data_IF_251031382227
#
_entry.id   IF_251031382227
#
_cell.length_a   1.000
_cell.length_b   1.000
_cell.length_c   1.000
_cell.angle_alpha   90.00
_cell.angle_beta   90.00
_cell.angle_gamma   90.00
#
_symmetry.space_group_name_H-M   'P 1'
#
loop_
_entity.id
_entity.type
_entity.pdbx_description
1 polymer ?
#
# COMPACT_ATOMS: atom_id res chain seq x y z
N UNK A 1 6.88 -23.07 -26.80
CA UNK A 1 7.44 -21.82 -26.79
C UNK A 1 7.58 -21.00 -25.48
N UNK A 2 6.88 -21.16 -24.94
CA UNK A 2 6.23 -20.62 -23.18
C UNK A 2 6.76 -20.45 -22.01
N UNK A 3 7.56 -22.08 -22.25
CA UNK A 3 7.96 -22.38 -21.03
C UNK A 3 10.10 -22.32 -20.54
N UNK A 4 10.41 -21.52 -21.97
CA UNK A 4 11.68 -20.96 -21.95
C UNK A 4 11.84 -19.46 -21.71
N UNK A 5 10.94 -18.95 -22.31
CA UNK A 5 11.48 -17.68 -22.01
C UNK A 5 10.62 -17.43 -20.58
N UNK A 6 9.91 -18.34 -19.76
CA UNK A 6 9.56 -18.08 -18.23
C UNK A 6 10.94 -18.45 -17.68
N UNK A 7 11.34 -19.17 -17.94
CA UNK A 7 13.09 -19.69 -17.27
C UNK A 7 13.80 -18.67 -17.07
N UNK A 8 13.93 -18.37 -18.52
CA UNK A 8 15.05 -17.18 -18.91
C UNK A 8 14.70 -16.02 -17.89
N UNK A 9 13.62 -15.04 -17.80
CA UNK A 9 12.99 -14.33 -17.54
C UNK A 9 13.07 -14.12 -15.91
N UNK A 10 12.75 -15.11 -15.29
CA UNK A 10 13.00 -15.87 -13.87
C UNK A 10 14.55 -16.31 -13.42
N UNK A 11 15.71 -16.43 -14.38
CA UNK A 11 16.75 -16.34 -13.76
C UNK A 11 17.26 -15.56 -13.30
N UNK A 12 18.17 -15.62 -11.92
CA UNK A 12 18.53 -14.68 -11.20
C UNK A 12 19.32 -14.11 -11.77
N UNK A 13 20.75 -14.78 -12.80
CA UNK A 13 21.62 -13.89 -13.62
C UNK A 13 21.06 -13.31 -14.40
N UNK A 14 20.10 -13.54 -15.01
CA UNK A 14 19.44 -12.46 -15.86
C UNK A 14 18.44 -11.24 -15.00
N UNK A 15 18.12 -11.69 -14.26
CA UNK A 15 17.27 -10.74 -13.46
C UNK A 15 18.16 -9.55 -12.95
N UNK A 16 19.34 -10.12 -12.37
CA UNK A 16 20.05 -9.35 -12.27
C UNK A 16 21.26 -8.56 -12.65
N UNK A 17 21.29 -8.74 -14.27
CA UNK A 17 22.04 -8.39 -15.44
C UNK A 17 21.04 -7.40 -15.88
N UNK A 18 19.23 -7.55 -15.90
CA UNK A 18 18.43 -6.53 -16.35
C UNK A 18 18.27 -5.48 -15.20
N UNK A 19 18.11 -5.85 -13.98
CA UNK A 19 18.25 -4.91 -12.80
C UNK A 19 19.38 -3.78 -13.03
N UNK A 20 20.92 -4.21 -13.16
CA UNK A 20 21.72 -3.32 -13.61
C UNK A 20 21.76 -2.49 -14.89
N UNK A 21 21.37 -2.95 -15.70
CA UNK A 21 21.47 -2.45 -16.90
C UNK A 21 20.28 -0.97 -16.45
N UNK A 22 18.84 -1.45 -16.23
CA UNK A 22 17.77 -0.05 -16.18
C UNK A 22 18.52 1.12 -14.98
N UNK A 23 19.55 0.04 -14.35
CA UNK A 23 19.93 0.88 -12.90
C UNK A 23 20.86 2.02 -13.49
N UNK A 24 21.53 1.67 -14.52
CA UNK A 24 22.58 2.68 -15.40
C UNK A 24 21.14 3.74 -16.44
N UNK A 25 20.37 3.40 -16.82
CA UNK A 25 19.29 3.82 -17.63
C UNK A 25 18.83 5.18 -16.67
N UNK A 26 18.89 4.84 -15.54
CA UNK A 26 18.09 5.39 -13.96
C UNK A 26 18.64 6.73 -13.37
N UNK A 27 20.08 7.26 -14.42
CA UNK A 27 20.82 8.23 -13.43
C UNK A 27 20.23 9.52 -13.07
N UNK A 28 18.95 9.68 -14.50
CA UNK A 28 18.19 10.83 -14.11
C UNK A 28 17.20 10.63 -12.99
N UNK A 29 16.48 9.50 -12.32
CA UNK A 29 15.81 9.27 -11.31
C UNK A 29 16.20 9.69 -10.21
N UNK A 30 15.87 10.84 -9.34
CA UNK A 30 15.89 11.53 -8.73
C UNK A 30 15.19 11.00 -7.24
N UNK A 31 13.75 10.41 -7.36
CA UNK A 31 13.01 9.94 -6.20
C UNK A 31 11.90 8.96 -6.73
N UNK A 32 11.91 7.98 -6.00
CA UNK A 32 11.15 6.72 -5.81
C UNK A 32 9.79 7.18 -5.03
N UNK A 33 8.73 7.33 -5.12
CA UNK A 33 7.39 7.96 -3.89
C UNK A 33 6.56 5.93 -4.14
N UNK A 34 6.44 5.62 -2.22
CA UNK A 34 5.82 4.12 -2.65
C UNK A 34 4.70 4.90 -1.55
N UNK A 35 3.59 4.49 -1.71
CA UNK A 35 2.63 4.71 -0.56
C UNK A 35 2.01 3.60 0.42
N UNK A 36 2.41 3.98 1.70
CA UNK A 36 1.92 3.20 2.72
C UNK A 36 0.51 3.29 3.36
N UNK A 37 -0.41 2.30 3.09
CA UNK A 37 -1.65 2.72 3.30
C UNK A 37 -2.86 1.11 3.16
N UNK A 38 -3.23 1.44 3.95
CA UNK A 38 -4.31 0.15 3.88
C UNK A 38 -5.10 -0.65 2.47
N UNK A 39 -5.00 0.29 1.62
CA UNK A 39 -5.68 0.29 0.32
C UNK A 39 -7.39 0.60 0.77
N UNK A 40 -8.29 0.77 0.10
CA UNK A 40 -9.34 1.69 -0.42
C UNK A 40 -9.46 2.89 0.45
N UNK A 41 -7.95 3.31 -0.18
CA UNK A 41 -7.78 5.10 0.33
C UNK A 41 -7.78 6.11 -0.36
N UNK A 42 -8.46 5.60 -1.73
CA UNK A 42 -7.98 6.84 -2.78
C UNK A 42 -6.72 6.70 -3.56
N UNK A 43 -5.94 6.35 -3.35
CA UNK A 43 -4.96 6.06 -3.93
C UNK A 43 -4.63 5.90 -5.47
N UNK A 44 -5.68 5.80 -6.69
CA UNK A 44 -5.95 6.24 -7.51
C UNK A 44 -5.85 7.89 -7.81
N UNK A 45 -6.40 8.75 -7.11
CA UNK A 45 -6.29 10.41 -7.35
C UNK A 45 -4.64 10.75 -7.58
N UNK A 46 -4.14 9.46 -6.45
CA UNK A 46 -2.75 10.25 -6.37
C UNK A 46 -2.08 9.71 -7.68
N UNK A 47 -2.76 8.60 -8.08
CA UNK A 47 -1.83 8.07 -9.64
C UNK A 47 -2.00 8.96 -10.43
N UNK A 48 -3.50 9.30 -10.48
CA UNK A 48 -3.93 10.47 -11.93
C UNK A 48 -3.07 11.84 -11.74
N UNK A 49 -2.90 12.40 -10.43
CA UNK A 49 -2.61 13.45 -10.32
C UNK A 49 -0.43 13.51 -10.86
N UNK A 50 -0.04 12.41 -10.27
CA UNK A 50 1.49 12.09 -10.81
C UNK A 50 1.27 12.21 -12.27
N UNK A 51 0.73 11.58 -13.14
CA UNK A 51 0.66 11.45 -14.62
C UNK A 51 0.33 12.40 -15.10
N UNK A 52 0.12 13.49 -14.77
CA UNK A 52 0.16 15.00 -14.95
C UNK A 52 0.96 16.01 -14.86
N UNK A 53 2.32 15.14 -14.32
CA UNK A 53 3.33 16.43 -13.93
C UNK A 53 4.57 16.07 -14.41
N UNK A 54 5.06 16.76 -15.02
CA UNK A 54 6.59 16.34 -16.39
C UNK A 54 7.36 15.61 -15.76
N UNK A 55 8.22 14.53 -16.44
CA UNK A 55 8.80 13.84 -15.65
C UNK A 55 8.59 12.92 -14.69
N UNK A 56 7.10 12.92 -14.60
CA UNK A 56 6.88 11.89 -13.38
C UNK A 56 5.77 10.57 -14.03
N UNK A 57 6.17 9.42 -13.45
CA UNK A 57 5.23 8.61 -13.83
C UNK A 57 5.02 7.42 -12.48
N UNK A 58 3.44 7.67 -12.55
CA UNK A 58 2.89 6.85 -11.60
C UNK A 58 1.88 5.35 -11.89
N UNK A 59 1.64 4.51 -11.69
CA UNK A 59 1.14 3.39 -11.77
C UNK A 59 0.43 2.92 -10.14
N UNK A 60 -0.47 2.17 -10.36
CA UNK A 60 -1.04 1.37 -9.47
C UNK A 60 -1.40 0.09 -9.80
N UNK A 61 -0.41 -0.27 -8.41
CA UNK A 61 -0.10 -1.78 -8.71
C UNK A 61 0.66 -2.60 -9.18
N UNK A 62 1.21 -1.81 -9.89
CA UNK A 62 2.23 -2.74 -11.17
C UNK A 62 2.43 -4.32 -11.35
N UNK A 63 2.89 -4.81 -11.93
CA UNK A 63 3.49 -5.87 -11.98
C UNK A 63 4.71 -6.29 -11.53
N UNK A 64 4.19 -6.75 -10.42
CA UNK A 64 3.88 -7.85 -9.61
C UNK A 64 3.65 -7.70 -8.85
N UNK A 65 2.31 -7.21 -8.36
CA UNK A 65 1.52 -5.98 -7.51
C UNK A 65 1.92 -6.51 -5.82
N UNK A 66 2.89 -8.24 -5.71
CA UNK A 66 3.12 -8.86 -4.47
C UNK A 66 1.68 -8.69 -3.81
N UNK A 67 1.04 -8.96 -3.87
CA UNK A 67 -0.60 -9.62 -3.46
C UNK A 67 -0.50 -11.39 -3.86
N UNK A 68 -1.65 -12.37 -3.32
CA UNK A 68 -1.53 -13.77 -3.06
C UNK A 68 -0.44 -14.50 -2.26
N UNK A 69 0.03 -14.91 -3.54
CA UNK A 69 1.26 -15.82 -3.15
C UNK A 69 2.05 -15.26 -1.89
N UNK A 70 2.44 -14.06 -2.75
CA UNK A 70 3.55 -13.41 -1.83
C UNK A 70 3.23 -12.61 -0.88
N UNK A 71 1.99 -12.44 -0.32
CA UNK A 71 1.35 -12.02 0.91
C UNK A 71 1.29 -12.98 1.71
N UNK A 72 0.24 -13.99 1.33
CA UNK A 72 0.33 -15.23 2.80
C UNK A 72 2.15 -16.24 2.90
N UNK A 73 2.80 -15.73 2.13
CA UNK A 73 4.44 -16.21 2.29
C UNK A 73 4.83 -15.19 3.07
N UNK A 74 4.56 -14.22 3.01
CA UNK A 74 4.91 -12.95 4.11
C UNK A 74 4.44 -13.29 5.48
N UNK A 75 2.92 -13.45 5.54
CA UNK A 75 2.25 -13.61 6.58
C UNK A 75 2.79 -15.25 7.38
N UNK A 76 2.90 -16.25 6.44
CA UNK A 76 3.91 -17.33 7.00
C UNK A 76 5.22 -17.81 7.25
N UNK A 77 6.13 -15.94 7.00
CA UNK A 77 7.56 -15.96 8.21
C UNK A 77 8.27 -16.40 6.71
N UNK A 78 7.93 -16.64 5.42
CA UNK A 78 8.58 -17.21 4.29
C UNK A 78 9.34 -16.22 3.34
N UNK A 79 9.99 -15.46 4.41
CA UNK A 79 11.07 -14.43 4.30
C UNK A 79 11.60 -14.81 2.44
N UNK A 80 12.58 -16.19 2.74
CA UNK A 80 13.46 -16.03 1.22
C UNK A 80 12.03 -16.13 -0.15
N UNK A 81 11.07 -16.51 0.18
CA UNK A 81 10.20 -16.69 -1.29
C UNK A 81 9.82 -14.89 -1.44
N UNK A 82 9.38 -14.02 -0.09
CA UNK A 82 9.25 -12.98 -0.85
C UNK A 82 10.45 -12.11 -1.48
N UNK A 83 11.97 -12.25 -0.79
CA UNK A 83 12.78 -11.69 -1.23
C UNK A 83 12.92 -12.11 -2.81
N UNK A 84 13.02 -13.46 -2.83
CA UNK A 84 13.12 -14.08 -4.62
C UNK A 84 12.66 -13.24 -5.37
N UNK A 85 10.76 -13.03 -5.01
CA UNK A 85 9.87 -12.33 -5.60
C UNK A 85 10.28 -10.91 -6.03
N UNK A 86 10.59 -10.18 -5.00
CA UNK A 86 11.42 -9.08 -4.71
C UNK A 86 12.49 -8.83 -5.94
N UNK A 87 13.45 -9.67 -5.84
CA UNK A 87 14.36 -9.01 -6.53
C UNK A 87 14.74 -9.44 -8.08
N UNK A 88 14.20 -10.67 -8.27
CA UNK A 88 13.96 -11.58 -10.04
C UNK A 88 13.24 -10.43 -10.46
N UNK A 89 11.81 -10.25 -10.20
CA UNK A 89 10.71 -9.73 -10.64
C UNK A 89 10.58 -7.94 -10.23
N UNK A 90 9.44 -8.23 -9.32
CA UNK A 90 9.57 -6.35 -8.69
C UNK A 90 10.60 -5.74 -9.01
N UNK A 91 11.52 -5.75 -8.28
CA UNK A 91 12.63 -4.44 -8.43
C UNK A 91 13.35 -4.21 -9.97
N UNK A 92 13.26 -5.64 -10.52
CA UNK A 92 13.58 -5.18 -12.22
C UNK A 92 12.59 -4.46 -13.10
N UNK A 93 11.48 -4.59 -12.02
CA UNK A 93 10.18 -3.72 -13.15
C UNK A 93 9.92 -2.56 -12.44
N UNK A 94 10.44 -1.98 -11.34
CA UNK A 94 10.21 -0.45 -11.15
C UNK A 94 11.09 0.32 -11.57
N UNK A 95 12.98 -0.46 -11.70
CA UNK A 95 14.01 0.23 -12.41
C UNK A 95 13.63 0.26 -14.03
N UNK A 96 12.80 -0.94 -14.47
CA UNK A 96 12.39 -0.25 -15.98
C UNK A 96 11.23 0.77 -16.22
N UNK A 97 10.45 0.49 -15.05
CA UNK A 97 8.99 1.51 -15.53
C UNK A 97 9.64 2.47 -14.97
N UNK A 98 10.92 2.99 -14.24
CA UNK A 98 10.97 4.44 -13.74
C UNK A 98 12.03 4.57 -14.75
N UNK A 99 12.64 4.50 -16.17
CA UNK A 99 13.73 4.66 -16.76
C UNK A 99 13.07 5.82 -17.83
N UNK A 100 14.29 7.53 -17.87
CA UNK A 100 13.56 7.94 -18.64
C UNK A 100 12.85 9.28 -17.52
N UNK A 101 12.35 8.88 -16.41
CA UNK A 101 11.77 10.04 -15.79
C UNK A 101 12.72 10.18 -14.31
N UNK A 102 12.36 11.14 -14.00
CA UNK A 102 12.75 11.96 -12.31
C UNK A 102 12.10 11.41 -11.46
N UNK A 103 10.49 11.22 -11.07
CA UNK A 103 10.33 10.82 -10.36
C UNK A 103 9.48 9.65 -10.50
N UNK A 104 9.34 8.85 -9.72
CA UNK A 104 8.45 7.27 -10.27
C UNK A 104 7.86 7.14 -8.82
N UNK A 105 6.50 7.24 -9.09
CA UNK A 105 5.85 7.00 -8.33
C UNK A 105 4.65 5.92 -7.80
N UNK A 106 4.70 4.78 -6.78
CA UNK A 106 3.96 3.07 -7.31
C UNK A 106 2.66 3.44 -6.00
N UNK A 107 1.63 3.74 -6.17
CA UNK A 107 0.42 3.50 -5.29
C UNK A 107 0.30 1.97 -5.18
N UNK A 108 0.62 1.01 -4.06
CA UNK A 108 0.35 -0.43 -3.76
C UNK A 108 0.37 -0.62 -2.69
N UNK A 109 -0.77 -0.69 -1.87
CA UNK A 109 -1.34 -1.36 -0.52
C UNK A 109 -0.24 -2.27 0.25
N UNK A 110 0.55 -3.13 -0.75
CA UNK A 110 1.10 -4.43 -0.37
C UNK A 110 2.02 -3.96 -0.17
N UNK A 111 2.68 -2.49 -0.49
CA UNK A 111 4.10 -2.11 0.51
C UNK A 111 4.72 -2.32 1.31
N UNK A 112 3.63 -1.62 2.28
CA UNK A 112 3.98 -1.94 3.68
C UNK A 112 3.81 -3.16 4.17
N UNK A 113 3.47 -3.98 3.88
CA UNK A 113 2.98 -5.43 4.08
C UNK A 113 4.05 -6.43 3.89
N UNK A 114 4.60 -6.31 2.70
CA UNK A 114 5.40 -7.31 2.19
C UNK A 114 6.83 -6.91 1.41
N UNK A 115 7.30 -5.88 0.76
CA UNK A 115 8.30 -5.50 0.15
C UNK A 115 9.00 -3.77 0.37
N UNK A 116 8.77 -3.37 1.58
CA UNK A 116 9.21 -2.19 1.99
C UNK A 116 10.66 -2.00 2.79
N UNK A 117 11.25 -3.02 3.38
CA UNK A 117 12.73 -3.62 3.65
C UNK A 117 13.77 -3.37 2.04
N UNK A 118 13.17 -4.20 1.19
CA UNK A 118 13.33 -4.31 -0.04
C UNK A 118 13.78 -3.58 -1.05
N UNK A 119 12.72 -2.75 -0.61
CA UNK A 119 12.87 -1.20 -1.46
C UNK A 119 13.60 0.06 -1.34
N UNK A 120 13.37 -0.21 0.30
CA UNK A 120 14.62 0.93 0.78
C UNK A 120 16.12 0.28 0.48
N UNK A 121 16.19 -0.96 0.82
CA UNK A 121 17.60 -1.66 -0.18
C UNK A 121 17.98 -1.20 -1.50
N UNK A 122 16.96 -1.39 -1.93
CA UNK A 122 16.84 -1.06 -3.38
C UNK A 122 17.48 0.22 -4.10
N UNK A 123 16.48 1.19 -3.42
CA UNK A 123 16.89 2.25 -3.93
C UNK A 123 17.29 3.64 -3.17
N UNK A 124 17.75 3.00 -1.87
CA UNK A 124 18.09 3.81 -0.58
C UNK A 124 17.37 5.04 -0.47
N UNK A 125 18.87 6.25 -0.49
CA UNK A 125 18.56 7.85 -0.30
C UNK A 125 17.30 8.30 -1.14
N UNK A 126 16.86 7.79 -2.31
CA UNK A 126 16.00 7.90 -2.87
C UNK A 126 14.62 7.37 -2.95
N UNK A 127 14.50 6.61 -1.96
CA UNK A 127 12.89 6.20 -1.31
C UNK A 127 12.27 7.71 -0.66
N UNK A 128 10.85 7.68 -0.81
CA UNK A 128 10.03 8.79 0.20
C UNK A 128 8.67 7.78 0.18
N UNK A 129 8.23 7.93 1.53
CA UNK A 129 6.88 6.68 1.49
C UNK A 129 6.27 8.17 1.65
N UNK A 130 4.70 8.08 1.05
CA UNK A 130 3.25 8.83 1.70
C UNK A 130 2.75 7.97 1.82
N UNK A 131 2.26 8.43 3.74
CA UNK A 131 1.33 7.59 4.50
C UNK A 131 0.13 8.50 4.17
N UNK A 132 -0.80 7.56 3.44
CA UNK A 132 -1.97 7.60 3.20
C UNK A 132 -2.85 7.01 3.78
N UNK A 133 -3.75 8.30 5.01
CA UNK A 133 -4.88 7.72 6.09
C UNK A 133 -5.76 7.87 5.35
N UNK A 134 -6.91 6.85 6.14
CA UNK A 134 -8.36 7.09 5.62
C UNK A 134 -8.79 6.62 6.56
N UNK A 135 -10.24 7.19 7.33
CA UNK A 135 -11.14 7.14 8.32
C UNK A 135 -11.12 5.74 8.57
N UNK A 136 -10.60 5.38 9.33
CA UNK A 136 -10.88 3.62 9.95
C UNK A 136 -12.10 2.91 9.67
N UNK A 137 -13.60 3.66 9.82
CA UNK A 137 -14.57 3.31 9.89
C UNK A 137 -15.24 3.25 8.85
N UNK A 138 -14.91 4.06 7.92
CA UNK A 138 -14.48 4.11 6.05
C UNK A 138 -14.04 3.10 5.32
N UNK A 139 -12.80 2.53 5.89
CA UNK A 139 -11.99 1.52 5.56
C UNK A 139 -12.75 0.33 5.64
N UNK A 140 -12.79 0.06 7.01
CA UNK A 140 -13.66 -1.23 7.50
C UNK A 140 -15.19 -1.37 6.77
N UNK A 141 -15.73 -0.14 6.42
CA UNK A 141 -17.21 -0.56 6.30
C UNK A 141 -17.16 -0.72 4.46
N UNK A 142 -16.07 -0.50 3.72
CA UNK A 142 -15.55 -0.64 2.54
C UNK A 142 -14.78 -1.79 2.37
N UNK A 143 -14.62 -2.73 3.28
CA UNK A 143 -13.89 -4.01 2.99
C UNK A 143 -14.85 -4.73 3.59
N UNK A 144 -15.80 -4.67 4.51
CA UNK A 144 -17.25 -5.02 5.12
C UNK A 144 -18.29 -5.21 3.35
N UNK A 145 -18.08 -4.24 3.02
CA UNK A 145 -19.33 -4.37 1.97
C UNK A 145 -18.96 -5.03 0.15
N UNK A 146 -17.68 -5.48 0.47
CA UNK A 146 -17.05 -6.21 -0.45
C UNK A 146 -17.37 -8.10 -0.23
N UNK A 147 -17.15 -8.17 1.13
CA UNK A 147 -16.70 -9.70 1.76
C UNK A 147 -15.69 -10.14 1.71
N UNK A 148 -14.84 -9.55 1.26
CA UNK A 148 -13.48 -10.00 1.03
C UNK A 148 -12.46 -9.28 2.39
N UNK A 149 -12.90 -9.62 3.41
CA UNK A 149 -12.67 -8.81 4.64
C UNK A 149 -11.38 -10.21 5.24
N UNK A 150 -10.20 -9.37 6.10
CA UNK A 150 -9.59 -10.67 6.55
C UNK A 150 -10.41 -11.96 7.06
N UNK A 151 -9.25 -13.19 6.48
CA UNK A 151 -9.80 -14.04 6.80
C UNK A 151 -11.02 -15.34 5.74
N UNK A 152 -11.07 -14.31 5.01
CA UNK A 152 -11.76 -15.19 3.65
C UNK A 152 -10.76 -15.48 2.77
N UNK A 153 -11.02 -16.46 1.66
CA UNK A 153 -10.20 -16.85 0.73
C UNK A 153 -9.64 -15.75 -0.15
N UNK A 154 -10.93 -14.93 -0.71
CA UNK A 154 -10.65 -13.56 -1.43
C UNK A 154 -9.79 -12.97 -0.64
N UNK A 155 -10.32 -12.14 0.92
CA UNK A 155 -9.51 -11.56 1.45
C UNK A 155 -8.44 -11.58 1.73
N UNK A 156 -7.73 -12.86 1.87
CA UNK A 156 -6.42 -12.94 2.37
C UNK A 156 -5.73 -13.25 1.09
N UNK A 157 -6.23 -12.73 -0.23
CA UNK A 157 -5.11 -12.52 -1.20
C UNK A 157 -4.80 -11.12 -1.34
N UNK A 158 -5.42 -10.26 -0.65
CA UNK A 158 -5.15 -8.70 -0.24
C UNK A 158 -4.63 -8.07 0.97
N UNK A 159 -5.41 -8.46 1.83
CA UNK A 159 -5.14 -8.51 3.31
C UNK A 159 -4.28 -9.19 4.21
N UNK A 160 -4.03 -8.57 5.33
CA UNK A 160 -2.90 -9.24 5.96
C UNK A 160 -3.68 -10.67 6.72
N UNK A 161 -3.56 -11.76 7.06
CA UNK A 161 -4.25 -12.54 7.85
C UNK A 161 -3.85 -12.52 9.22
N UNK A 162 -5.19 -11.98 9.84
CA UNK A 162 -4.97 -11.75 11.20
C UNK A 162 -4.72 -12.76 12.72
N UNK A 163 -4.65 -13.76 11.83
CA UNK A 163 -3.82 -14.81 12.90
C UNK A 163 -2.47 -14.99 12.92
N UNK A 164 -1.83 -14.53 11.85
CA UNK A 164 -0.75 -14.63 11.38
C UNK A 164 0.05 -14.09 12.92
N UNK A 165 1.66 -14.61 13.00
CA UNK A 165 2.44 -15.17 14.30
C UNK A 165 3.19 -13.27 14.10
N UNK A 166 3.14 -13.12 12.63
CA UNK A 166 3.92 -11.69 12.58
C UNK A 166 3.69 -10.49 12.51
N UNK A 167 2.26 -10.52 13.15
CA UNK A 167 1.05 -9.31 13.49
C UNK A 167 1.88 -8.55 14.64
N UNK A 168 1.63 -7.22 14.94
CA UNK A 168 2.22 -6.86 16.05
C UNK A 168 0.50 -6.54 16.95
N UNK A 169 -0.67 -6.33 16.08
CA UNK A 169 -1.70 -6.94 17.15
C UNK A 169 -2.12 -7.77 17.00
N UNK A 170 -2.13 -8.78 18.41
CA UNK A 170 -2.55 -9.83 18.33
C UNK A 170 -3.76 -10.43 18.99
N UNK A 171 -4.77 -10.38 18.03
CA UNK A 171 -6.80 -10.18 19.18
C UNK A 171 -7.29 -11.55 18.37
N UNK A 172 -6.63 -12.44 17.42
CA UNK A 172 -7.38 -13.56 16.70
C UNK A 172 -8.23 -14.06 17.84
N UNK A 173 -8.02 -14.19 18.83
CA UNK A 173 -9.12 -15.13 19.73
C UNK A 173 -10.31 -14.05 20.11
N UNK A 174 -10.06 -12.84 20.10
CA UNK A 174 -11.43 -11.93 20.45
C UNK A 174 -12.12 -12.04 18.98
N UNK A 175 -11.40 -12.04 17.94
CA UNK A 175 -11.95 -11.86 16.45
C UNK A 175 -12.94 -13.23 16.42
N UNK A 176 -12.30 -13.96 16.96
CA UNK A 176 -12.98 -15.32 16.40
C UNK A 176 -13.99 -16.49 17.52
N UNK A 177 -13.51 -15.66 18.87
CA UNK A 177 -14.54 -15.99 19.83
C UNK A 177 -15.75 -15.63 20.77
N UNK A 178 -14.79 -14.38 20.73
CA UNK A 178 -15.83 -13.36 21.50
C UNK A 178 -17.06 -13.02 20.50
N UNK A 179 -18.23 -13.05 21.26
CA UNK A 179 -19.86 -12.90 20.88
C UNK A 179 -19.16 -11.27 20.33
N UNK A 180 -19.05 -10.31 21.08
CA UNK A 180 -19.32 -9.04 21.05
C UNK A 180 -18.12 -8.48 19.85
N UNK A 181 -16.81 -9.45 19.49
CA UNK A 181 -16.19 -9.11 18.20
C UNK A 181 -16.01 -9.72 16.96
N UNK A 182 -16.94 -11.05 17.23
CA UNK A 182 -17.39 -11.81 15.85
C UNK A 182 -17.77 -11.26 14.60
N UNK A 183 -18.22 -9.89 14.70
CA UNK A 183 -18.45 -9.45 13.16
C UNK A 183 -17.68 -9.37 12.27
N UNK A 184 -17.79 -9.71 10.89
CA UNK A 184 -16.72 -9.07 10.38
C UNK A 184 -16.11 -8.01 10.04
N UNK A 185 -16.89 -6.78 9.97
CA UNK A 185 -16.26 -5.32 10.17
C UNK A 185 -15.27 -5.13 11.12
N UNK A 186 -15.04 -6.02 12.49
CA UNK A 186 -14.09 -6.04 13.39
C UNK A 186 -12.76 -6.42 12.89
N UNK A 187 -12.75 -7.26 11.87
CA UNK A 187 -11.34 -7.75 10.88
C UNK A 187 -11.28 -6.47 10.27
N UNK A 188 -11.93 -5.93 9.32
CA UNK A 188 -11.63 -4.60 8.53
C UNK A 188 -10.93 -3.70 9.46
N UNK A 189 -11.55 -3.40 11.03
CA UNK A 189 -10.99 -2.43 12.03
C UNK A 189 -9.71 -3.05 12.61
N UNK A 190 -9.30 -4.06 12.85
CA UNK A 190 -8.24 -4.85 13.19
C UNK A 190 -7.25 -4.67 12.01
N UNK A 191 -7.59 -4.74 10.59
CA UNK A 191 -6.46 -4.56 9.79
C UNK A 191 -6.05 -3.36 9.34
N UNK A 192 -7.02 -2.19 9.73
CA UNK A 192 -6.74 -0.81 9.65
C UNK A 192 -5.25 -0.40 11.15
N UNK A 193 -5.71 -0.72 11.95
CA UNK A 193 -4.74 -0.35 12.87
C UNK A 193 -3.40 -0.99 12.82
N UNK A 194 -3.90 -2.64 12.13
CA UNK A 194 -2.18 -3.24 12.25
C UNK A 194 -1.42 -2.46 11.06
N UNK A 195 -2.06 -2.06 10.07
CA UNK A 195 -1.39 -0.94 9.07
C UNK A 195 -0.77 -0.07 9.76
N UNK A 196 -1.49 0.61 10.44
CA UNK A 196 -0.41 2.52 11.47
C UNK A 196 0.46 1.35 12.23
N UNK A 197 0.31 0.57 13.35
CA UNK A 197 1.42 0.22 13.59
C UNK A 197 2.53 -0.07 12.93
N UNK A 198 1.79 -1.18 11.83
CA UNK A 198 3.17 -1.20 10.99
C UNK A 198 3.78 -0.08 10.23
N UNK A 199 3.30 1.01 10.07
CA UNK A 199 4.00 2.47 9.75
C UNK A 199 4.39 3.04 10.77
N UNK A 200 3.83 3.08 12.14
CA UNK A 200 4.76 3.05 13.64
C UNK A 200 6.20 2.52 13.47
N UNK A 201 6.36 1.44 13.84
CA UNK A 201 7.23 0.69 13.35
C UNK A 201 8.39 0.54 12.50
N UNK A 202 8.11 0.80 11.30
CA UNK A 202 8.42 0.58 10.27
C UNK A 202 10.10 2.24 10.08
N UNK A 203 8.80 3.38 10.47
CA UNK A 203 9.32 4.32 10.85
C UNK A 203 10.49 4.49 11.85
N UNK A 204 10.32 3.46 12.74
CA UNK A 204 11.42 3.64 13.78
C UNK A 204 12.70 2.59 12.99
N UNK A 205 12.18 1.59 12.47
CA UNK A 205 13.48 0.79 11.86
C UNK A 205 14.10 1.25 10.46
N UNK A 206 13.23 2.22 9.80
CA UNK A 206 14.04 3.12 8.98
C UNK A 206 13.77 4.35 9.03
N UNK A 207 14.85 5.24 10.17
CA UNK A 207 15.05 6.62 10.36
C UNK A 207 15.56 7.65 9.49
N UNK A 208 16.01 6.98 8.36
CA UNK A 208 16.91 7.68 7.04
C UNK A 208 15.35 8.21 6.24
N UNK A 209 14.66 7.34 6.14
CA UNK A 209 13.27 7.08 5.08
C UNK A 209 12.52 8.41 4.94
N UNK A 210 12.53 9.18 4.64
CA UNK A 210 10.93 10.15 4.62
C UNK A 210 9.67 9.76 4.60
N UNK A 211 8.68 10.02 5.54
CA UNK A 211 7.57 9.33 5.70
C UNK A 211 6.82 10.69 5.69
N UNK A 212 6.00 11.26 4.77
CA UNK A 212 4.86 12.40 4.86
C UNK A 212 3.61 11.86 4.92
N UNK A 213 2.81 12.32 5.97
CA UNK A 213 1.37 12.04 6.50
C UNK A 213 0.28 12.95 4.83
N UNK A 214 -0.41 12.18 4.85
CA UNK A 214 -1.49 12.04 4.24
C UNK A 214 -2.94 12.16 3.97
N UNK A 215 -3.66 12.54 4.51
CA UNK A 215 -5.31 12.19 4.38
C UNK A 215 -6.18 12.06 3.23
N UNK A 216 -7.21 11.47 3.41
CA UNK A 216 -7.76 10.91 2.32
C UNK A 216 -8.60 12.25 1.93
N UNK A 217 -8.92 12.19 2.76
CA UNK A 217 -10.35 13.42 2.76
C UNK A 217 -9.29 15.10 2.58
N UNK A 218 -7.76 14.99 2.30
CA UNK A 218 -7.63 16.29 2.33
C UNK A 218 -6.98 16.53 0.09
N UNK A 219 -7.36 15.24 -0.18
CA UNK A 219 -7.87 15.19 -1.74
C UNK A 219 -8.98 16.33 -2.16
N UNK A 220 -9.89 17.02 -1.25
CA UNK A 220 -10.80 17.88 -1.23
C UNK A 220 -10.13 19.07 -1.04
N UNK A 221 -8.45 19.10 -0.78
CA UNK A 221 -8.29 20.80 -0.86
C UNK A 221 -7.13 20.36 -1.16
N UNK A 222 -7.34 21.56 -2.92
CA UNK A 222 -6.21 21.92 -3.98
C UNK A 222 -4.96 22.36 -3.31
N UNK A 223 -4.78 23.05 -1.84
CA UNK A 223 -3.47 23.89 -1.35
C UNK A 223 -2.74 22.62 -0.51
N UNK A 224 -3.89 21.45 0.30
CA UNK A 224 -2.95 20.21 0.53
C UNK A 224 -2.22 19.68 -0.59
N UNK A 225 -2.87 19.25 -1.53
CA UNK A 225 -2.06 18.74 -2.43
C UNK A 225 -1.13 19.39 -3.09
N UNK A 226 -1.13 20.59 -2.99
CA UNK A 226 -0.19 21.00 -3.56
C UNK A 226 1.06 21.18 -2.78
N UNK A 227 0.96 20.88 -1.32
CA UNK A 227 1.97 21.15 -0.51
C UNK A 227 2.67 19.74 -0.77
N UNK A 228 1.69 18.78 -0.84
CA UNK A 228 2.69 17.26 -0.73
C UNK A 228 3.34 17.42 -1.58
N UNK A 229 2.89 17.59 -2.89
CA UNK A 229 4.17 17.95 -4.26
C UNK A 229 5.30 18.69 -3.49
N UNK A 230 5.34 19.76 -3.16
CA UNK A 230 6.27 20.92 -2.61
C UNK A 230 7.31 20.08 -1.44
N UNK A 231 6.37 19.07 -0.78
CA UNK A 231 7.08 18.59 0.45
C UNK A 231 8.09 17.46 -0.35
N UNK A 232 7.52 16.98 -1.50
CA UNK A 232 7.62 15.59 -2.29
C UNK A 232 9.06 16.17 -3.15
N UNK A 233 9.39 17.45 -3.24
CA UNK A 233 10.57 18.46 -3.74
C UNK A 233 10.17 18.32 -5.76
N UNK A 234 9.01 18.39 -5.93
CA UNK A 234 8.49 17.73 -7.26
C UNK A 234 7.75 19.30 -7.55
N UNK A 235 8.50 19.62 -9.09
CA UNK A 235 8.18 20.50 -10.20
C UNK A 235 6.86 20.40 -10.89
N UNK A 236 5.79 21.18 -10.41
CA UNK A 236 4.95 21.26 -11.18
C UNK A 236 4.04 22.32 -11.58
N UNK A 237 3.53 22.64 -12.89
CA UNK A 237 2.71 23.84 -12.95
C UNK A 237 1.28 23.86 -12.19
N UNK A 238 1.27 24.88 -11.43
CA UNK A 238 -0.20 25.00 -10.53
C UNK A 238 -1.99 25.14 -11.11
N UNK A 239 -1.33 25.39 -12.37
CA UNK A 239 -2.46 25.89 -13.56
C UNK A 239 -2.65 24.71 -14.28
N UNK A 240 -1.78 24.04 -14.68
CA UNK A 240 -2.03 23.04 -15.42
C UNK A 240 -2.81 21.38 -14.41
N UNK A 241 -2.49 21.66 -12.74
CA UNK A 241 -2.93 20.44 -12.19
C UNK A 241 -4.39 21.14 -11.60
N UNK A 242 -4.74 22.58 -11.50
CA UNK A 242 -5.90 22.47 -11.02
C UNK A 242 -7.24 21.83 -11.41
N UNK A 243 -6.97 21.68 -12.76
CA UNK A 243 -8.32 20.45 -13.25
C UNK A 243 -8.28 18.86 -12.75
N UNK A 244 -7.21 18.50 -12.43
CA UNK A 244 -7.08 17.39 -12.06
C UNK A 244 -7.24 16.75 -10.92
N UNK A 245 -6.80 17.91 -10.06
CA UNK A 245 -6.80 17.90 -8.66
C UNK A 245 -8.54 17.85 -7.89
N UNK A 246 -9.01 18.83 -8.50
CA UNK A 246 -10.57 18.38 -8.50
C UNK A 246 -11.54 17.82 -8.83
N UNK A 247 -10.70 16.81 -9.60
CA UNK A 247 -11.60 15.61 -10.51
C UNK A 247 -11.05 14.45 -9.39
N UNK A 248 -12.15 13.71 -8.96
CA UNK A 248 -12.56 12.17 -8.31
C UNK A 248 -12.32 11.50 -9.43
N UNK A 249 -10.91 11.07 -9.19
CA UNK A 249 -11.13 9.46 -9.83
C UNK A 249 -11.40 8.30 -9.76
N UNK A 250 -12.21 8.73 -8.65
CA UNK A 250 -12.91 7.12 -8.00
C UNK A 250 -14.52 7.31 -8.57
N UNK A 251 -14.63 7.39 -9.56
CA UNK A 251 -16.26 7.30 -9.86
C UNK A 251 -16.93 5.45 -10.71
N UNK A 252 -15.65 4.41 -10.08
CA UNK A 252 -15.91 3.30 -10.43
C UNK A 252 -16.55 2.55 -9.58
N UNK A 253 -17.98 2.34 -9.89
CA UNK A 253 -19.02 1.88 -9.08
C UNK A 253 -18.17 -0.05 -8.68
N UNK A 254 -17.65 -0.01 -7.89
CA UNK A 254 -17.38 -1.28 -7.02
C UNK A 254 -18.48 -2.13 -7.15
N UNK A 255 -18.91 -3.15 -7.41
CA UNK A 255 -19.73 -3.61 -7.37
C UNK A 255 -19.86 -3.93 -5.65
N UNK A 256 -20.80 -3.92 -4.89
CA UNK A 256 -20.63 -4.37 -2.99
C UNK A 256 -21.65 -5.41 -3.10
N UNK A 257 -20.94 -6.04 -2.39
CA UNK A 257 -21.90 -7.23 -2.07
C UNK A 257 -22.91 -7.25 -1.55
N UNK A 258 -22.66 -6.69 -0.33
CA UNK A 258 -23.72 -6.34 0.45
C UNK A 258 -23.62 -4.87 0.44
N UNK A 259 -24.62 -4.43 2.07
CA UNK A 259 -24.79 -2.61 2.00
C UNK A 259 -23.42 -2.58 3.57
N UNK A 260 -23.19 -1.57 3.05
CA UNK A 260 -21.90 -1.31 4.21
C UNK A 260 -23.26 -0.80 5.46
N UNK A 261 -22.53 -1.24 6.89
CA UNK A 261 -23.29 -0.61 8.10
C UNK A 261 -23.54 0.41 8.07
N UNK A 262 -24.86 0.84 8.71
CA UNK A 262 -24.91 2.33 9.11
C UNK A 262 -23.81 2.76 10.01
N UNK A 263 -23.50 4.41 9.58
CA UNK A 263 -22.87 5.08 10.42
C UNK A 263 -22.91 4.91 11.55
N UNK A 264 -23.95 5.17 12.35
CA UNK A 264 -24.22 5.30 13.85
C UNK A 264 -23.80 3.82 14.56
N UNK A 265 -24.21 2.42 13.91
CA UNK A 265 -23.43 1.26 14.12
C UNK A 265 -22.07 1.08 14.27
N UNK A 266 -21.28 1.87 12.84
CA UNK A 266 -20.26 1.04 12.36
C UNK A 266 -19.15 1.83 13.64
N UNK A 267 -19.61 3.28 14.21
CA UNK A 267 -18.80 4.40 14.79
C UNK A 267 -19.21 3.47 16.07
N UNK A 268 -20.12 2.86 16.89
CA UNK A 268 -20.27 2.52 18.11
C UNK A 268 -19.24 1.13 18.42
N UNK A 269 -19.51 0.53 16.83
CA UNK A 269 -18.77 -0.55 16.94
C UNK A 269 -16.90 -0.44 17.07
N UNK A 270 -16.62 0.82 16.11
CA UNK A 270 -15.24 1.03 16.27
C UNK A 270 -14.99 2.05 17.82
N UNK A 271 -16.06 2.42 18.56
CA UNK A 271 -15.99 3.13 20.06
C UNK A 271 -15.33 1.35 21.18
N UNK A 272 -16.07 0.36 20.93
CA UNK A 272 -15.92 -0.82 21.60
C UNK A 272 -14.58 -1.28 20.71
N UNK A 273 -14.41 -1.44 19.79
CA UNK A 273 -12.73 -1.45 19.57
C UNK A 273 -11.44 -1.03 19.68
N UNK A 274 -11.70 0.11 20.14
CA UNK A 274 -10.62 1.04 20.96
C UNK A 274 -11.06 0.51 22.17
N UNK A 275 -11.89 0.78 23.02
CA UNK A 275 -12.15 0.26 24.30
C UNK A 275 -11.25 -1.32 24.29
N UNK A 276 -11.17 -2.30 23.61
CA UNK A 276 -10.52 -3.38 23.24
C UNK A 276 -9.17 -3.29 23.57
N UNK A 277 -8.95 -2.53 22.51
CA UNK A 277 -6.81 -2.57 22.18
C UNK A 277 -6.23 -1.67 23.16
N UNK A 278 -7.26 -0.75 23.91
CA UNK A 278 -6.50 0.08 25.13
C UNK A 278 -6.51 -0.58 26.56
N UNK A 279 -7.29 -1.84 26.57
CA UNK A 279 -6.83 -3.10 27.48
C UNK A 279 -5.76 -3.89 26.87
N UNK A 280 -5.29 -3.92 25.93
CA UNK A 280 -4.59 -4.99 25.66
C UNK A 280 -2.84 -4.56 26.23
N UNK A 281 -1.92 -5.49 26.80
CA UNK A 281 -1.04 -5.20 26.82
C UNK A 281 -0.12 -5.09 25.62
N UNK A 282 0.06 -3.66 25.21
CA UNK A 282 0.87 -3.05 24.21
C UNK A 282 2.19 -3.08 24.43
#
# INVERSE_FOLDING_TARGET
>A
MSNFSHAVKYNVISSQLARHYYQLKNRSLKQIVFVATTGRSGTMSLVDIFNHIPHCKAEHEPYPAMFDEVLKAKCAGNEAFVANMYWRIKSVNLWRAAAGYHHYFESNHLFIKTYIEYAVEDFKDKVTVIHLVRDPVKVANSIYALQDFPGTEEGNKWWLDYTAQNNLIKIANYLDNDPEFKHPFYKGLWYWYEIEERVKDWRKKLPHVRFLDFNTEDFNNQDKTFQLLRDLNIDFDESALTEYVNTRANTRPHQKLSPPLPLEQANKMHQNFKTLLSSLPI
#
